data_IF_642563572021
#
_entry.id   IF_642563572021
#
_cell.length_a   1.000
_cell.length_b   1.000
_cell.length_c   1.000
_cell.angle_alpha   90.00
_cell.angle_beta   90.00
_cell.angle_gamma   90.00
#
_symmetry.space_group_name_H-M   'P 1'
#
loop_
_entity.id
_entity.type
_entity.pdbx_description
1 polymer ?
#
# COMPACT_ATOMS: atom_id res chain seq x y z
N UNK A 1 40.13 -0.58 -14.48
CA UNK A 1 39.41 -0.97 -13.80
C UNK A 1 38.18 -0.66 -13.54
N UNK A 2 36.93 -1.09 -13.59
CA UNK A 2 36.03 -0.61 -13.95
C UNK A 2 34.83 -1.16 -12.62
N UNK A 3 35.10 -0.14 -11.93
CA UNK A 3 34.39 -0.14 -10.22
C UNK A 3 32.75 -0.63 -10.87
N UNK A 4 32.32 -1.97 -10.91
CA UNK A 4 30.39 -2.48 -11.26
C UNK A 4 30.35 -1.31 -9.68
N UNK A 5 29.65 -0.72 -9.53
CA UNK A 5 28.47 -0.17 -8.65
C UNK A 5 27.53 -1.50 -8.81
N UNK A 6 27.04 -2.16 -7.62
CA UNK A 6 26.41 -3.22 -7.57
C UNK A 6 24.95 -2.30 -7.25
N UNK A 7 24.11 -1.53 -8.35
CA UNK A 7 22.89 -1.22 -8.47
C UNK A 7 21.94 -2.20 -7.54
N UNK A 8 21.12 -2.30 -6.33
CA UNK A 8 20.56 -2.85 -5.52
C UNK A 8 19.49 -2.89 -6.19
N UNK A 9 19.16 -4.36 -7.02
CA UNK A 9 17.90 -3.96 -7.92
C UNK A 9 16.74 -3.56 -7.18
N UNK A 10 15.49 -3.06 -7.41
CA UNK A 10 14.65 -2.34 -6.96
C UNK A 10 13.61 -3.24 -6.76
N UNK A 11 12.91 -3.59 -5.67
CA UNK A 11 11.71 -4.71 -5.08
C UNK A 11 10.45 -4.36 -6.42
N UNK A 12 10.24 -2.93 -6.68
CA UNK A 12 9.27 -2.65 -7.41
C UNK A 12 9.48 -1.62 -8.56
N UNK A 13 9.50 -1.95 -9.44
CA UNK A 13 10.06 -1.19 -10.69
C UNK A 13 8.87 -1.03 -11.48
N UNK A 14 8.23 0.36 -12.06
CA UNK A 14 7.24 0.44 -13.02
C UNK A 14 8.21 1.68 -14.27
N UNK A 15 7.81 1.19 -15.63
CA UNK A 15 7.98 1.76 -16.52
C UNK A 15 7.39 2.45 -17.79
N UNK A 16 6.93 3.67 -17.31
CA UNK A 16 5.60 3.93 -18.75
C UNK A 16 4.78 3.26 -18.48
N UNK A 17 4.07 3.06 -17.29
CA UNK A 17 2.56 2.07 -17.08
C UNK A 17 1.45 3.49 -17.72
N UNK A 18 0.48 2.57 -18.14
CA UNK A 18 -0.49 3.08 -18.85
C UNK A 18 -1.44 2.48 -18.49
N UNK A 19 -3.08 2.84 -18.34
CA UNK A 19 -4.16 2.75 -17.98
C UNK A 19 -5.37 2.90 -18.26
N UNK A 20 -6.08 3.00 -19.38
CA UNK A 20 -7.79 3.14 -19.67
C UNK A 20 -8.70 2.66 -19.17
N UNK A 21 -9.92 3.21 -18.70
CA UNK A 21 -11.36 2.82 -18.38
C UNK A 21 -12.07 3.33 -20.13
N UNK A 22 -12.56 2.43 -20.47
CA UNK A 22 -12.94 3.02 -22.09
C UNK A 22 -12.15 3.87 -22.25
N UNK A 23 -12.98 4.93 -22.40
CA UNK A 23 -12.15 6.48 -22.94
C UNK A 23 -11.42 7.13 -22.30
N UNK A 24 -11.05 6.48 -21.65
CA UNK A 24 -10.69 7.96 -19.90
C UNK A 24 -9.65 7.28 -19.53
N UNK A 25 -8.63 8.19 -20.11
CA UNK A 25 -7.21 7.70 -19.79
C UNK A 25 -6.81 8.24 -18.25
N UNK A 26 -6.46 6.78 -17.31
CA UNK A 26 -6.45 7.72 -15.90
C UNK A 26 -4.80 7.27 -15.45
N UNK A 27 -4.11 6.34 -16.10
CA UNK A 27 -2.57 6.56 -16.15
C UNK A 27 -1.93 6.66 -17.43
N UNK A 28 -1.17 7.85 -17.37
CA UNK A 28 -0.67 8.10 -18.96
C UNK A 28 0.56 7.66 -19.32
N UNK A 29 1.56 7.80 -18.44
CA UNK A 29 2.95 7.56 -18.17
C UNK A 29 3.77 7.69 -16.91
N UNK A 30 2.98 6.47 -16.25
CA UNK A 30 4.05 6.52 -14.67
C UNK A 30 5.22 5.53 -14.42
N UNK A 31 6.37 6.54 -14.12
CA UNK A 31 7.52 5.44 -13.75
C UNK A 31 7.69 5.98 -12.56
N UNK A 32 8.22 4.63 -11.55
CA UNK A 32 8.40 5.04 -10.87
C UNK A 32 9.34 3.46 -10.31
N UNK A 33 10.41 3.86 -9.34
CA UNK A 33 11.24 2.77 -8.41
C UNK A 33 11.08 2.90 -7.15
N UNK A 34 10.68 1.45 -6.44
CA UNK A 34 10.44 1.21 -5.06
C UNK A 34 11.72 0.35 -4.38
N UNK A 35 12.79 0.91 -3.70
CA UNK A 35 13.85 0.05 -3.27
C UNK A 35 13.22 -0.70 -2.60
N UNK A 36 14.51 -1.80 -1.97
CA UNK A 36 13.78 -2.97 -1.36
C UNK A 36 13.84 -1.94 0.45
N UNK A 37 13.09 -2.54 1.37
CA UNK A 37 12.96 -1.88 2.77
C UNK A 37 12.78 -0.39 3.11
N UNK A 38 12.11 0.05 2.00
CA UNK A 38 11.70 1.97 1.79
C UNK A 38 10.34 2.08 1.62
N UNK A 39 9.95 3.46 2.14
CA UNK A 39 8.56 3.46 1.91
C UNK A 39 8.26 4.91 1.45
N UNK A 40 7.78 4.39 0.35
CA UNK A 40 7.08 5.31 -1.23
C UNK A 40 5.92 5.87 -0.46
N UNK A 41 5.92 7.24 -0.52
CA UNK A 41 4.30 7.29 -0.20
C UNK A 41 3.77 8.77 -1.50
N UNK A 42 2.26 8.17 -2.03
CA UNK A 42 1.83 8.71 -3.09
C UNK A 42 0.61 9.63 -2.58
N UNK A 43 0.81 10.67 -3.34
CA UNK A 43 0.01 12.28 -2.41
C UNK A 43 -0.28 12.06 -3.99
N UNK A 44 -1.41 13.27 -3.89
CA UNK A 44 -2.26 13.49 -5.14
C UNK A 44 -3.98 13.92 -4.99
N UNK A 45 -4.73 14.57 -5.60
CA UNK A 45 -6.19 14.92 -5.68
C UNK A 45 -6.88 13.08 -5.67
N UNK A 46 -8.13 13.36 -5.59
CA UNK A 46 -8.92 12.38 -5.70
C UNK A 46 -8.93 12.03 -7.03
N UNK A 47 -9.00 10.88 -8.19
CA UNK A 47 -8.54 10.81 -8.96
C UNK A 47 -7.94 11.08 -9.93
N UNK A 48 -6.38 10.95 -9.02
CA UNK A 48 -5.40 11.50 -9.40
C UNK A 48 -4.58 10.38 -10.57
N UNK A 49 -5.07 8.43 -10.01
CA UNK A 49 -5.15 7.53 -10.56
C UNK A 49 -4.22 6.76 -9.36
N UNK A 50 -4.03 7.01 -7.99
CA UNK A 50 -3.37 6.91 -6.76
C UNK A 50 -3.83 5.20 -6.89
N UNK A 51 -5.25 5.21 -6.76
CA UNK A 51 -5.61 3.86 -6.10
C UNK A 51 -5.36 2.70 -7.62
N UNK A 52 -6.16 3.51 -9.05
CA UNK A 52 -5.74 2.41 -9.84
C UNK A 52 -4.07 2.21 -10.21
N UNK A 53 -3.17 2.97 -9.67
CA UNK A 53 -1.82 2.20 -9.66
C UNK A 53 -1.57 1.32 -8.74
N UNK A 54 -2.25 1.56 -7.70
CA UNK A 54 -1.90 0.44 -6.43
C UNK A 54 -2.38 -1.05 -7.39
N UNK A 55 -3.42 -0.62 -7.96
CA UNK A 55 -4.40 -2.03 -8.07
C UNK A 55 -3.73 -2.47 -9.97
N UNK A 56 -3.24 -1.67 -10.26
CA UNK A 56 -2.19 -2.24 -11.43
C UNK A 56 -0.84 -2.82 -10.96
N UNK A 57 -0.45 -2.73 -9.41
CA UNK A 57 1.16 -2.91 -8.80
C UNK A 57 0.58 -4.41 -8.25
N UNK A 58 -0.89 -4.49 -7.76
CA UNK A 58 -1.41 -6.04 -7.69
C UNK A 58 -1.61 -7.16 -8.42
N UNK A 59 -1.84 -6.60 -9.93
CA UNK A 59 -2.42 -7.07 -10.67
C UNK A 59 -4.06 -7.50 -10.18
N UNK A 60 -4.78 -6.47 -9.52
CA UNK A 60 -5.70 -6.11 -9.74
C UNK A 60 -6.56 -5.71 -11.37
N UNK A 61 -6.07 -4.59 -11.34
CA UNK A 61 -6.33 -4.07 -12.89
C UNK A 61 -5.54 -4.44 -14.05
N UNK A 62 -5.28 -4.74 -15.05
CA UNK A 62 -4.12 -4.93 -16.14
C UNK A 62 -3.91 -3.55 -16.54
N UNK A 63 -2.50 -3.69 -16.81
CA UNK A 63 -2.43 -2.26 -17.56
C UNK A 63 -2.83 -2.25 -18.97
N UNK A 64 -2.49 -1.09 -19.42
CA UNK A 64 -2.71 -1.19 -21.24
C UNK A 64 -1.47 -0.96 -21.76
N UNK A 65 -0.27 -0.57 -21.26
CA UNK A 65 1.25 -0.53 -21.80
C UNK A 65 1.85 -0.38 -20.68
N UNK A 66 3.35 -0.64 -21.16
CA UNK A 66 4.08 -0.03 -19.89
C UNK A 66 4.85 -1.01 -19.64
N UNK A 67 5.33 -1.44 -18.14
CA UNK A 67 6.52 -2.83 -17.58
C UNK A 67 5.97 -2.21 -16.09
N UNK A 68 5.57 -3.56 -14.99
CA UNK A 68 5.89 -3.77 -14.14
C UNK A 68 6.76 -4.86 -13.37
N UNK A 69 7.79 -4.30 -13.09
CA UNK A 69 8.89 -5.08 -12.62
C UNK A 69 8.77 -5.45 -11.08
N UNK A 70 8.07 -6.50 -10.89
CA UNK A 70 8.29 -7.04 -9.00
C UNK A 70 9.58 -8.14 -9.12
N UNK A 71 10.61 -7.83 -8.26
CA UNK A 71 12.00 -8.29 -8.09
C UNK A 71 12.59 -8.61 -9.84
N UNK A 72 12.63 -8.18 -10.59
CA UNK A 72 12.99 -7.88 -11.75
C UNK A 72 12.42 -8.69 -12.81
N UNK A 73 11.05 -9.47 -12.28
CA UNK A 73 10.30 -9.93 -13.47
C UNK A 73 9.25 -8.87 -13.90
N UNK A 74 8.79 -8.77 -15.34
CA UNK A 74 7.49 -8.32 -15.59
C UNK A 74 6.40 -8.93 -15.07
N UNK A 75 5.47 -8.70 -13.69
CA UNK A 75 4.38 -9.26 -13.41
C UNK A 75 3.21 -8.88 -14.24
N UNK A 76 3.39 -8.31 -15.31
CA UNK A 76 2.50 -7.70 -16.07
C UNK A 76 2.57 -8.51 -17.12
N UNK A 77 3.28 -9.34 -17.44
CA UNK A 77 3.29 -10.53 -18.94
C UNK A 77 2.07 -11.29 -18.68
N UNK A 78 1.35 -11.59 -19.16
CA UNK A 78 0.54 -12.73 -19.31
C UNK A 78 0.76 -14.47 -19.07
N UNK A 79 1.77 -14.91 -19.16
CA UNK A 79 2.06 -15.41 -18.94
C UNK A 79 2.32 -15.93 -17.77
N UNK A 80 2.67 -15.07 -16.51
CA UNK A 80 2.85 -14.78 -15.26
C UNK A 80 1.57 -15.16 -14.83
N UNK A 81 1.52 -15.99 -13.66
CA UNK A 81 1.29 -16.51 -12.72
C UNK A 81 0.23 -15.29 -11.97
N UNK A 82 -0.98 -14.07 -11.83
CA UNK A 82 -0.95 -13.29 -11.47
C UNK A 82 -1.44 -14.02 -9.81
N UNK A 83 -1.68 -15.10 -9.51
CA UNK A 83 -2.13 -15.50 -8.03
C UNK A 83 -0.92 -15.99 -7.22
N UNK A 84 0.51 -16.33 -8.03
CA UNK A 84 1.76 -16.33 -7.52
C UNK A 84 2.73 -14.70 -7.39
N UNK A 85 1.76 -14.17 -8.23
CA UNK A 85 2.32 -12.76 -7.57
C UNK A 85 1.78 -11.89 -6.64
N UNK A 86 0.05 -12.14 -6.34
CA UNK A 86 -0.61 -11.46 -5.43
C UNK A 86 0.27 -12.19 -3.91
N UNK A 87 0.67 -13.53 -4.08
CA UNK A 87 0.80 -14.07 -2.50
C UNK A 87 2.02 -13.56 -2.22
N UNK A 88 2.92 -12.50 -2.92
CA UNK A 88 4.06 -11.68 -2.42
C UNK A 88 3.78 -10.13 -1.89
N UNK A 89 2.60 -9.77 -2.42
CA UNK A 89 2.11 -8.72 -2.69
C UNK A 89 0.92 -7.96 -1.74
N UNK A 90 1.18 -7.62 -0.55
CA UNK A 90 -0.22 -7.52 -0.26
C UNK A 90 -0.54 -6.33 -0.28
N UNK A 91 -2.13 -6.05 0.05
CA UNK A 91 -3.19 -5.05 -0.15
C UNK A 91 -4.23 -4.81 1.09
N UNK A 92 -3.90 -3.41 1.05
CA UNK A 92 -4.95 -2.81 2.09
C UNK A 92 -5.75 -1.99 1.52
N UNK A 93 -7.21 -2.00 1.15
CA UNK A 93 -7.77 -1.16 0.86
C UNK A 93 -8.52 -0.14 1.70
N UNK A 94 -9.02 1.04 0.91
CA UNK A 94 -9.90 2.19 2.15
C UNK A 94 -11.26 1.91 2.73
N UNK A 95 -11.97 0.88 1.95
CA UNK A 95 -12.51 -0.40 2.99
C UNK A 95 -11.95 -1.57 3.42
N UNK A 96 -12.54 -1.76 4.90
CA UNK A 96 -11.66 -2.96 5.57
C UNK A 96 -12.06 -4.12 4.56
N UNK A 97 -12.81 -4.40 3.96
CA UNK A 97 -12.96 -5.52 2.98
C UNK A 97 -13.02 -7.01 3.91
N UNK A 98 -13.45 -7.21 5.09
CA UNK A 98 -13.51 -8.35 5.88
C UNK A 98 -14.40 -9.10 5.41
N UNK A 99 -14.29 -10.38 5.25
CA UNK A 99 -16.07 -10.90 5.47
C UNK A 99 -16.41 -11.08 6.62
N UNK A 100 -17.84 -10.66 6.50
CA UNK A 100 -19.14 -10.51 7.56
C UNK A 100 -19.33 -11.40 8.32
N UNK A 101 -19.41 -13.27 7.46
CA UNK A 101 -19.78 -14.08 8.26
C UNK A 101 -18.63 -14.87 8.87
N UNK A 102 -17.43 -14.35 8.80
CA UNK A 102 -16.28 -15.25 9.24
C UNK A 102 -15.92 -14.28 10.71
N UNK A 103 -15.39 -14.80 11.88
CA UNK A 103 -14.33 -14.26 12.59
C UNK A 103 -13.04 -13.72 12.27
N UNK A 104 -12.66 -12.71 13.18
CA UNK A 104 -11.38 -12.15 12.73
C UNK A 104 -10.41 -12.93 12.39
N UNK A 105 -10.10 -14.31 13.03
CA UNK A 105 -9.30 -15.45 13.58
C UNK A 105 -9.53 -15.87 11.59
N UNK A 106 -10.68 -16.02 11.58
CA UNK A 106 -11.24 -17.19 10.26
C UNK A 106 -10.73 -16.12 8.94
N UNK A 107 -10.85 -14.26 9.02
CA UNK A 107 -10.40 -13.58 8.49
C UNK A 107 -9.24 -13.69 8.12
N UNK A 108 -8.38 -13.84 8.87
CA UNK A 108 -6.93 -13.69 9.00
C UNK A 108 -6.41 -14.75 8.28
N UNK A 109 -6.41 -15.86 9.03
CA UNK A 109 -6.05 -17.50 8.12
C UNK A 109 -6.99 -17.82 7.27
N UNK A 110 -7.72 -17.20 6.50
CA UNK A 110 -8.03 -18.04 5.17
C UNK A 110 -7.29 -17.71 4.11
N UNK A 111 -6.51 -17.25 4.06
CA UNK A 111 -5.42 -17.38 2.61
C UNK A 111 -4.57 -17.86 3.76
N UNK A 112 -3.37 -18.35 4.14
CA UNK A 112 -2.66 -18.72 4.35
C UNK A 112 -3.11 -20.50 4.64
N UNK A 113 -4.67 -21.01 4.86
CA UNK A 113 -5.16 -22.31 4.83
C UNK A 113 -5.01 -22.86 3.15
N UNK A 114 -6.25 -21.67 3.12
CA UNK A 114 -6.52 -22.21 1.46
C UNK A 114 -5.86 -21.98 0.36
N UNK A 115 -4.45 -21.18 0.31
CA UNK A 115 -3.93 -20.98 -0.62
C UNK A 115 -2.28 -21.04 -0.54
N UNK A 116 -1.70 -21.30 0.59
CA UNK A 116 -0.63 -21.39 1.50
C UNK A 116 -0.84 -23.00 1.62
N UNK A 117 -1.84 -23.64 2.15
CA UNK A 117 -1.50 -24.97 2.60
C UNK A 117 -1.57 -24.86 3.84
N UNK A 118 -1.21 -24.18 4.86
CA UNK A 118 -0.41 -23.66 6.50
C UNK A 118 -1.68 -24.45 7.03
N UNK A 119 -0.89 -25.92 7.83
CA UNK A 119 -1.83 -26.29 8.74
C UNK A 119 -2.81 -25.30 9.65
N UNK A 120 -4.04 -26.04 10.18
CA UNK A 120 -4.56 -24.91 11.11
C UNK A 120 -4.76 -24.63 11.93
N UNK A 121 -3.38 -25.45 13.06
CA UNK A 121 -2.95 -24.94 14.36
C UNK A 121 -1.66 -23.94 13.94
N UNK A 122 -1.08 -23.82 12.87
CA UNK A 122 0.12 -23.12 12.74
C UNK A 122 -0.67 -21.44 11.94
N UNK A 123 -1.72 -21.67 11.22
CA UNK A 123 -2.05 -20.24 10.97
C UNK A 123 -2.51 -19.47 12.27
N UNK A 124 -3.52 -20.31 13.08
CA UNK A 124 -4.01 -20.38 13.96
C UNK A 124 -2.94 -19.08 15.15
N UNK A 125 -1.94 -19.74 15.44
CA UNK A 125 -0.80 -19.38 15.96
C UNK A 125 0.01 -18.19 15.41
N UNK A 126 0.40 -18.53 13.96
CA UNK A 126 0.57 -16.94 13.48
C UNK A 126 -0.40 -15.68 13.43
N UNK A 127 -1.56 -16.26 13.50
CA UNK A 127 -2.57 -15.27 13.53
C UNK A 127 -3.08 -14.23 14.84
N UNK A 128 -2.84 -15.65 15.98
CA UNK A 128 -2.87 -14.66 17.08
C UNK A 128 -1.37 -13.92 17.78
N UNK A 129 -0.58 -14.13 16.95
CA UNK A 129 0.79 -13.83 17.31
C UNK A 129 0.48 -12.48 17.14
N UNK A 130 0.32 -12.11 15.47
CA UNK A 130 -0.14 -11.07 15.23
C UNK A 130 -1.00 -10.08 14.94
N UNK A 131 -2.06 -10.62 15.87
CA UNK A 131 -3.33 -10.16 16.88
C UNK A 131 -2.92 -9.76 18.04
N UNK A 132 -2.08 -10.59 18.80
CA UNK A 132 -1.58 -9.61 19.74
C UNK A 132 -0.49 -8.43 19.84
N UNK A 133 0.29 -8.85 19.04
CA UNK A 133 1.19 -7.49 18.11
C UNK A 133 0.58 -6.30 18.30
N UNK A 134 -0.90 -6.53 17.87
CA UNK A 134 -1.51 -5.54 17.20
C UNK A 134 -2.35 -5.11 18.22
N UNK A 135 -2.68 -5.61 19.16
CA UNK A 135 -3.40 -4.95 20.31
C UNK A 135 -5.31 -5.62 20.49
N UNK A 136 -5.03 -6.56 19.33
CA UNK A 136 -6.45 -7.38 19.03
C UNK A 136 -6.32 -8.53 19.04
N UNK A 137 -5.60 -9.57 20.49
CA UNK A 137 -5.92 -10.70 20.68
C UNK A 137 -7.20 -10.99 21.32
N UNK A 138 -7.87 -9.91 21.93
CA UNK A 138 -9.01 -10.53 22.77
C UNK A 138 -9.76 -10.47 21.51
N UNK A 139 -10.06 -9.95 20.61
CA UNK A 139 -11.15 -9.86 18.92
C UNK A 139 -10.74 -11.08 18.36
N UNK A 140 -9.95 -12.21 18.87
CA UNK A 140 -10.04 -13.44 17.50
C UNK A 140 -11.15 -13.68 17.33
N UNK A 141 -12.13 -14.40 18.37
CA UNK A 141 -13.28 -14.58 17.88
C UNK A 141 -14.60 -13.69 17.89
N UNK A 142 -14.92 -12.96 17.67
CA UNK A 142 -15.19 -11.50 16.99
C UNK A 142 -15.61 -11.43 15.65
N UNK A 143 -16.95 -11.11 15.42
CA UNK A 143 -16.88 -11.05 13.78
C UNK A 143 -16.62 -9.37 13.34
N UNK A 144 -16.78 -8.68 12.34
CA UNK A 144 -16.01 -7.77 11.68
C UNK A 144 -17.15 -6.10 12.04
N UNK A 145 -18.52 -7.00 12.55
CA UNK A 145 -20.09 -5.93 12.97
C UNK A 145 -19.66 -5.41 14.73
N UNK A 146 -18.72 -6.49 15.70
CA UNK A 146 -18.76 -6.02 16.83
C UNK A 146 -17.20 -5.30 16.95
N UNK A 147 -16.73 -4.69 15.99
CA UNK A 147 -15.40 -3.79 16.04
C UNK A 147 -15.63 -2.69 15.41
N UNK A 148 -14.82 -1.49 16.17
CA UNK A 148 -14.28 -0.48 15.69
C UNK A 148 -14.23 -0.16 13.92
N UNK A 149 -14.33 0.97 13.49
CA UNK A 149 -13.48 1.09 12.65
C UNK A 149 -12.12 0.81 12.14
N UNK A 150 -11.41 1.46 13.13
CA UNK A 150 -10.10 1.26 13.42
C UNK A 150 -9.05 -0.07 13.89
N UNK A 151 -10.38 -0.73 14.62
CA UNK A 151 -10.45 -2.07 15.13
C UNK A 151 -10.30 -3.07 13.17
N UNK A 152 -11.15 -2.77 12.61
CA UNK A 152 -11.18 -3.11 11.24
C UNK A 152 -10.02 -3.45 10.18
N UNK A 153 -9.95 -2.05 10.47
CA UNK A 153 -8.62 -1.56 9.83
C UNK A 153 -7.49 -2.20 9.99
N UNK A 154 -6.92 -2.35 11.41
CA UNK A 154 -6.00 -3.26 12.06
C UNK A 154 -6.15 -4.47 11.61
N UNK A 155 -7.38 -5.28 11.54
CA UNK A 155 -7.56 -6.55 10.97
C UNK A 155 -7.23 -6.97 9.86
N UNK A 156 -7.66 -5.56 8.92
CA UNK A 156 -7.26 -5.89 7.69
C UNK A 156 -5.67 -5.84 7.39
N UNK A 157 -5.17 -5.17 8.07
CA UNK A 157 -3.26 -5.26 7.79
C UNK A 157 -3.13 -6.57 8.76
N UNK A 158 -3.72 -7.07 10.24
CA UNK A 158 -3.16 -8.44 10.23
C UNK A 158 -3.23 -9.44 9.02
N UNK A 159 -4.25 -9.47 8.59
CA UNK A 159 -4.75 -10.46 7.52
C UNK A 159 -3.85 -9.80 6.11
N UNK A 160 -3.62 -9.40 5.76
CA UNK A 160 -2.54 -8.95 4.77
C UNK A 160 -1.13 -9.30 5.19
N UNK A 161 -0.63 -9.41 6.18
CA UNK A 161 0.45 -9.62 6.58
C UNK A 161 1.01 -11.09 6.93
N UNK A 162 0.02 -11.55 7.19
CA UNK A 162 -0.56 -13.04 8.05
C UNK A 162 0.73 -14.44 6.54
N UNK A 163 0.28 -13.54 5.28
CA UNK A 163 1.05 -14.63 4.17
C UNK A 163 2.52 -14.18 4.01
N UNK A 164 2.81 -13.13 5.16
CA UNK A 164 4.71 -12.44 4.98
C UNK A 164 4.97 -12.05 3.61
N UNK A 165 4.15 -10.93 3.29
CA UNK A 165 3.74 -10.38 1.57
C UNK A 165 5.54 -9.73 1.69
N UNK A 166 6.38 -9.70 0.53
CA UNK A 166 7.78 -8.50 0.45
C UNK A 166 7.63 -7.03 0.44
N UNK A 167 5.90 -7.06 -0.24
CA UNK A 167 5.39 -5.78 -0.36
C UNK A 167 3.78 -5.10 0.16
N UNK A 168 4.11 -3.85 0.66
CA UNK A 168 2.66 -3.77 1.04
C UNK A 168 2.07 -2.84 0.40
N UNK A 169 0.90 -2.55 -0.05
CA UNK A 169 0.23 -1.41 -0.75
C UNK A 169 -1.08 -0.87 0.21
N UNK A 170 -1.14 0.55 0.53
CA UNK A 170 -1.85 0.62 1.13
C UNK A 170 -2.57 2.24 0.43
N UNK A 171 -3.98 1.50 0.05
CA UNK A 171 -4.89 2.55 -0.34
C UNK A 171 -5.63 3.43 0.12
N UNK A 172 -5.34 4.31 1.37
CA UNK A 172 -6.26 5.57 1.75
C UNK A 172 -6.83 4.78 2.99
N UNK A 173 -5.81 4.61 3.54
CA UNK A 173 -6.73 2.96 4.81
C UNK A 173 -6.95 4.01 5.93
N UNK A 174 -6.76 5.22 6.03
CA UNK A 174 -7.43 6.37 7.06
C UNK A 174 -8.09 6.91 6.69
N UNK A 175 -9.04 7.42 5.42
CA UNK A 175 -10.05 7.73 5.02
C UNK A 175 -11.88 7.39 5.17
N UNK A 176 -11.77 6.46 5.72
CA UNK A 176 -12.99 5.92 6.50
C UNK A 176 -13.21 5.61 7.90
N UNK A 177 -11.88 6.06 8.50
CA UNK A 177 -11.73 6.40 9.96
C UNK A 177 -12.39 7.77 10.59
N UNK A 178 -12.87 7.73 11.76
CA UNK A 178 -12.90 8.33 12.74
C UNK A 178 -11.27 9.29 13.07
N UNK A 179 -11.37 10.79 12.84
CA UNK A 179 -10.22 11.57 13.36
C UNK A 179 -8.73 10.66 14.43
N UNK A 180 -10.12 10.49 15.90
CA UNK A 180 -9.59 9.87 16.97
C UNK A 180 -8.70 8.32 16.60
N UNK A 181 -9.36 7.57 15.74
CA UNK A 181 -8.75 5.96 15.37
C UNK A 181 -7.45 6.15 14.81
N UNK A 182 -7.72 7.23 13.66
CA UNK A 182 -6.53 7.37 12.31
C UNK A 182 -5.04 7.67 12.98
N UNK A 183 -4.90 8.12 13.82
CA UNK A 183 -3.55 7.96 14.78
C UNK A 183 -3.24 6.19 15.47
N UNK A 184 -3.55 5.52 15.27
CA UNK A 184 -3.83 3.91 15.90
C UNK A 184 -3.74 2.99 14.78
N UNK A 185 -3.89 3.45 13.59
CA UNK A 185 -3.47 2.63 11.96
C UNK A 185 -2.19 3.20 11.65
N UNK A 186 -1.88 4.43 11.73
CA UNK A 186 -0.88 4.92 11.31
C UNK A 186 0.46 4.61 12.05
N UNK A 187 -0.06 4.05 13.59
CA UNK A 187 1.04 3.73 14.81
C UNK A 187 1.54 2.18 14.24
N UNK A 188 0.61 1.32 13.58
CA UNK A 188 0.51 0.18 12.62
C UNK A 188 1.80 0.33 11.94
N UNK A 189 1.48 1.57 10.76
CA UNK A 189 2.61 1.49 9.39
C UNK A 189 3.68 1.86 9.92
N UNK A 190 4.28 2.73 11.09
CA UNK A 190 5.13 3.09 11.83
C UNK A 190 5.76 1.54 12.25
N UNK A 191 5.22 0.96 12.80
CA UNK A 191 5.83 -0.50 13.41
C UNK A 191 6.36 -0.89 11.94
N UNK A 192 5.55 -1.28 11.17
CA UNK A 192 5.61 -1.92 9.69
C UNK A 192 7.34 -1.52 9.29
N UNK A 193 7.23 0.04 9.20
CA UNK A 193 8.17 0.66 8.51
C UNK A 193 9.68 0.21 9.58
N UNK A 194 9.79 0.21 10.88
CA UNK A 194 10.46 0.02 12.04
C UNK A 194 10.99 -1.77 11.47
N UNK A 195 10.26 -2.35 11.54
CA UNK A 195 10.58 -3.58 10.66
C UNK A 195 11.13 -3.84 9.25
N UNK A 196 11.16 -3.12 8.32
CA UNK A 196 12.31 -2.80 7.11
C UNK A 196 10.91 -3.25 6.63
N UNK A 197 9.98 -3.16 6.18
CA UNK A 197 8.80 -3.81 5.22
C UNK A 197 8.77 -2.60 4.52
N UNK A 198 8.71 -3.13 2.87
CA UNK A 198 8.85 -2.38 1.87
C UNK A 198 7.10 -1.79 1.76
N UNK A 199 6.80 -0.96 1.17
CA UNK A 199 5.32 -0.24 1.27
C UNK A 199 5.48 0.96 0.60
N UNK A 200 4.48 0.73 -0.46
CA UNK A 200 3.75 2.19 -1.29
C UNK A 200 2.39 2.59 -0.48
N UNK A 201 2.08 3.43 -0.20
CA UNK A 201 0.75 3.89 0.21
C UNK A 201 0.73 5.41 -0.22
N UNK A 202 -0.74 5.12 -0.66
CA UNK A 202 -1.26 6.17 -0.85
C UNK A 202 -2.51 7.07 0.20
N UNK A 203 -2.15 8.30 0.48
CA UNK A 203 -2.31 8.82 1.82
C UNK A 203 -3.43 10.33 1.01
N UNK A 204 -4.28 10.68 1.95
CA UNK A 204 -4.09 12.63 2.04
C UNK A 204 -3.54 13.23 3.38
N UNK A 205 -2.88 12.19 4.73
CA UNK A 205 -2.12 12.30 5.76
C UNK A 205 -0.82 13.42 5.18
N UNK A 206 -0.42 14.15 5.18
CA UNK A 206 0.51 15.06 4.46
C UNK A 206 1.54 15.24 5.97
N UNK A 207 1.21 14.86 7.22
CA UNK A 207 1.62 14.91 8.39
C UNK A 207 2.64 13.64 8.43
N UNK A 208 1.77 12.59 8.25
CA UNK A 208 2.03 11.28 8.60
C UNK A 208 3.04 10.92 7.15
N UNK A 209 2.94 11.01 6.23
CA UNK A 209 3.63 11.05 4.79
C UNK A 209 5.49 11.49 4.98
N UNK A 210 5.14 13.08 5.89
CA UNK A 210 6.67 13.30 6.20
C UNK A 210 7.11 12.04 7.44
N UNK A 211 6.44 11.46 8.13
CA UNK A 211 6.97 10.77 9.16
C UNK A 211 8.07 9.51 8.80
N UNK A 212 6.85 8.93 7.70
CA UNK A 212 7.38 7.56 7.41
C UNK A 212 7.96 7.27 6.09
N UNK A 213 7.65 8.56 4.99
CA UNK A 213 8.06 8.11 3.65
C UNK A 213 9.63 8.45 3.71
N UNK A 214 10.32 7.78 2.85
CA UNK A 214 12.16 7.94 2.19
C UNK A 214 11.74 8.73 1.20
N UNK A 215 10.07 8.28 0.32
CA UNK A 215 10.08 9.12 -0.68
C UNK A 215 8.57 9.66 -0.97
N UNK A 216 8.42 10.66 -1.32
CA UNK A 216 7.32 11.17 -1.81
C UNK A 216 6.85 11.37 -2.85
N UNK A 217 5.65 11.07 -4.16
CA UNK A 217 5.55 11.23 -5.44
C UNK A 217 4.15 11.77 -5.65
N UNK A 218 4.46 12.85 -6.31
CA UNK A 218 2.99 13.34 -6.35
C UNK A 218 2.68 13.39 -7.60
N UNK A 219 0.93 12.54 -7.70
CA UNK A 219 0.85 11.91 -8.94
C UNK A 219 -0.36 13.11 -9.21
N UNK A 220 -0.61 13.48 -10.50
CA UNK A 220 -1.64 14.91 -11.10
C UNK A 220 -1.74 14.29 -12.35
N UNK A 221 -3.14 14.42 -13.00
CA UNK A 221 -3.40 13.64 -14.09
C UNK A 221 -2.90 12.44 -14.62
N UNK A 222 -2.53 11.29 -13.79
CA UNK A 222 -2.30 9.99 -14.49
C UNK A 222 -0.65 9.88 -14.43
N UNK A 223 -0.02 11.09 -14.11
CA UNK A 223 1.62 11.06 -14.04
C UNK A 223 2.19 11.23 -12.71
N UNK A 224 3.59 11.24 -12.62
CA UNK A 224 4.32 11.47 -11.31
C UNK A 224 4.71 12.67 -11.86
N UNK A 225 4.50 13.94 -11.55
CA UNK A 225 4.81 15.13 -11.36
C UNK A 225 5.78 16.03 -10.59
N UNK A 226 6.25 15.26 -9.59
CA UNK A 226 7.24 15.31 -8.78
C UNK A 226 7.83 14.28 -7.86
N UNK A 227 8.56 14.09 -7.55
CA UNK A 227 9.39 12.80 -6.82
C UNK A 227 10.72 13.56 -5.70
N UNK A 228 10.64 13.29 -4.61
CA UNK A 228 11.69 13.03 -3.85
C UNK A 228 11.69 13.18 -2.05
N UNK A 229 12.48 13.57 -1.94
CA UNK A 229 12.42 13.56 0.27
C UNK A 229 11.30 13.77 0.65
N UNK A 230 10.44 13.69 1.50
CA UNK A 230 9.30 14.37 1.95
C UNK A 230 9.73 16.02 1.99
N UNK A 231 11.14 16.22 2.62
CA UNK A 231 10.97 17.97 3.03
C UNK A 231 11.56 18.52 1.73
N UNK A 232 11.19 18.02 0.40
CA UNK A 232 11.61 18.57 -0.61
C UNK A 232 10.50 18.35 -1.76
N UNK A 233 9.15 17.37 -1.51
CA UNK A 233 7.70 17.29 -2.11
C UNK A 233 7.06 18.13 -1.27
N UNK A 234 6.72 18.01 0.18
CA UNK A 234 6.06 18.53 1.06
C UNK A 234 6.39 20.10 1.21
N UNK A 235 7.46 20.40 1.76
CA UNK A 235 8.24 21.76 2.14
C UNK A 235 8.77 22.42 1.69
N UNK A 236 9.42 22.04 0.46
CA UNK A 236 9.46 22.82 -0.60
C UNK A 236 9.63 22.47 -2.10
N UNK A 237 8.19 22.32 -2.36
CA UNK A 237 7.96 21.78 -3.70
C UNK A 237 8.95 22.76 -4.67
N UNK A 238 9.40 21.97 -5.94
CA UNK A 238 9.75 22.69 -6.93
C UNK A 238 8.36 23.08 -8.13
N UNK A 239 7.68 22.11 -8.09
CA UNK A 239 6.24 22.24 -9.13
C UNK A 239 5.38 22.85 -9.23
N UNK A 240 5.08 24.13 -10.09
CA UNK A 240 3.98 24.56 -9.79
C UNK A 240 2.65 23.86 -9.08
N UNK A 241 2.37 22.84 -10.16
CA UNK A 241 1.21 21.65 -9.52
C UNK A 241 1.16 21.44 -8.12
N UNK A 242 2.60 21.14 -8.12
CA UNK A 242 2.60 20.19 -6.46
C UNK A 242 2.58 21.42 -5.19
N UNK A 243 2.96 22.90 -5.48
CA UNK A 243 2.62 24.29 -4.75
C UNK A 243 1.13 24.09 -4.74
N UNK A 244 0.31 24.36 -5.89
CA UNK A 244 -0.93 24.59 -5.92
C UNK A 244 -1.64 23.28 -5.01
N UNK A 245 -1.53 22.38 -5.21
CA UNK A 245 -2.08 20.73 -4.10
C UNK A 245 -1.64 21.09 -3.22
N UNK A 246 -0.51 21.08 -2.27
CA UNK A 246 -0.30 21.57 -0.78
C UNK A 246 -0.75 22.53 -0.45
N UNK A 247 -0.77 23.73 -0.89
CA UNK A 247 -2.11 24.81 -0.26
C UNK A 247 -2.52 24.47 -0.41
N UNK A 248 -3.86 23.80 -1.40
CA UNK A 248 -5.12 23.78 -0.89
C UNK A 248 -5.08 22.65 0.17
N UNK A 249 -4.38 21.55 0.29
CA UNK A 249 -4.11 20.63 1.74
C UNK A 249 -4.03 21.52 2.80
N UNK A 250 -3.50 22.58 2.72
CA UNK A 250 -3.36 23.28 4.24
C UNK A 250 -4.58 23.89 4.17
N UNK A 251 -5.26 24.86 3.31
CA UNK A 251 -6.59 25.45 3.41
C UNK A 251 -7.15 24.81 4.06
N UNK A 252 -7.41 23.72 3.37
CA UNK A 252 -8.31 22.32 4.54
C UNK A 252 -7.81 22.05 5.52
N UNK A 253 -7.18 22.16 6.26
CA UNK A 253 -6.35 22.09 8.02
C UNK A 253 -5.88 20.64 7.41
N UNK A 254 -5.61 19.64 6.94
CA UNK A 254 -4.93 18.64 6.54
C UNK A 254 -3.68 18.39 6.14
N UNK A 255 -2.68 19.02 6.78
CA UNK A 255 -1.26 19.26 6.95
C UNK A 255 -1.01 19.27 8.97
#
# INVERSE_FOLDING_TARGET
MSASSDAVQPLLELRHVRKSFGNELVLQDVSLVVPEHTVTVLIGASGSGKSTLLRCINQLEQIDDGLVLFDGVDIADPRIDADETRQRIGIVFQAFNLFPHMTVLDNITLAMRRVHGVRRADAEATALELLSRFSLADKAGEHPDRLSGGQQQRVAIVRALAVAPRLMLFDEITSALDPVLVNEVLAVVRDLRGDGMTMVIATHEMGFATQVADEVCFLAGGVVVERGTPDRVIHDPQDPLTREFLRRVHEAGRL
#
